data_IF_705439398111
#
_entry.id   IF_705439398111
#
_cell.length_a   1.000
_cell.length_b   1.000
_cell.length_c   1.000
_cell.angle_alpha   90.00
_cell.angle_beta   90.00
_cell.angle_gamma   90.00
#
_symmetry.space_group_name_H-M   'P 1'
#
loop_
_entity.id
_entity.type
_entity.pdbx_description
1 polymer ?
#
# COMPACT_ATOMS: atom_id res chain seq x y z
N UNK A 1 11.36 34.17 -44.50
CA UNK A 1 12.79 33.80 -43.43
C UNK A 1 12.76 35.29 -42.50
N UNK A 2 12.30 34.96 -41.05
CA UNK A 2 13.16 33.85 -40.14
C UNK A 2 12.09 33.62 -38.79
N UNK A 3 12.00 31.79 -39.22
CA UNK A 3 11.73 31.66 -38.04
C UNK A 3 11.94 31.94 -36.43
N UNK A 4 10.99 32.58 -35.53
CA UNK A 4 11.47 33.44 -34.24
C UNK A 4 10.72 32.93 -33.20
N UNK A 5 10.26 31.66 -33.37
CA UNK A 5 8.91 31.49 -32.62
C UNK A 5 9.29 30.19 -32.57
N UNK A 6 10.31 29.56 -32.01
CA UNK A 6 10.16 28.00 -31.61
C UNK A 6 11.38 27.75 -30.63
N UNK A 7 11.54 28.07 -29.54
CA UNK A 7 12.12 27.98 -28.10
C UNK A 7 11.43 28.15 -26.94
N UNK A 8 10.16 28.07 -26.64
CA UNK A 8 9.66 28.06 -25.53
C UNK A 8 8.86 26.83 -25.30
N UNK A 9 8.75 25.24 -25.76
CA UNK A 9 7.85 24.06 -25.31
C UNK A 9 8.76 22.56 -25.39
N UNK A 10 10.06 23.27 -24.82
CA UNK A 10 10.89 21.29 -24.72
C UNK A 10 11.55 21.33 -23.23
N UNK A 11 10.93 21.41 -22.58
CA UNK A 11 11.19 21.07 -20.60
C UNK A 11 10.32 20.63 -20.58
N UNK A 12 9.09 19.85 -20.60
CA UNK A 12 8.02 19.25 -19.75
C UNK A 12 9.00 17.91 -20.12
N UNK A 13 9.67 17.85 -19.00
CA UNK A 13 10.42 16.65 -18.46
C UNK A 13 8.93 16.12 -17.68
N UNK A 14 8.36 14.95 -18.25
CA UNK A 14 7.26 14.23 -17.66
C UNK A 14 7.77 13.44 -16.65
N UNK A 15 8.41 13.96 -15.86
CA UNK A 15 8.31 13.58 -14.27
C UNK A 15 7.91 12.11 -13.96
N UNK A 16 7.59 10.94 -14.35
CA UNK A 16 6.68 10.28 -13.86
C UNK A 16 6.82 10.14 -12.29
N UNK A 17 5.76 11.04 -11.53
CA UNK A 17 5.93 11.29 -9.92
C UNK A 17 4.56 10.47 -9.53
N UNK A 18 5.48 9.31 -8.82
CA UNK A 18 4.30 8.68 -8.11
C UNK A 18 3.71 9.38 -7.08
N UNK A 19 2.12 9.71 -7.24
CA UNK A 19 1.29 10.50 -6.23
C UNK A 19 0.87 9.82 -4.59
N UNK A 20 1.23 10.08 -3.97
CA UNK A 20 0.72 9.55 -2.55
C UNK A 20 -0.75 10.28 -2.14
N UNK A 21 -1.59 9.04 -2.38
CA UNK A 21 -2.52 9.31 -1.88
C UNK A 21 -3.75 8.79 -0.40
N UNK A 22 -2.53 8.99 0.55
CA UNK A 22 -2.72 8.31 1.77
C UNK A 22 -1.50 7.98 2.56
N UNK A 23 -1.82 7.81 3.71
CA UNK A 23 -0.47 7.90 4.59
C UNK A 23 -0.97 7.21 6.08
N UNK A 24 -0.24 6.32 6.66
CA UNK A 24 -0.66 6.26 8.18
C UNK A 24 0.24 6.05 9.17
N UNK A 25 0.95 6.75 10.09
CA UNK A 25 2.11 6.53 10.79
C UNK A 25 2.05 5.80 11.95
N UNK A 26 2.01 4.39 12.71
CA UNK A 26 2.02 4.13 14.35
C UNK A 26 3.06 3.60 14.72
N UNK A 27 3.58 4.59 15.12
CA UNK A 27 4.99 5.10 15.88
C UNK A 27 6.04 5.25 15.22
N UNK A 28 7.22 4.51 14.86
CA UNK A 28 8.44 5.03 14.13
C UNK A 28 7.88 4.29 12.81
N UNK A 29 6.84 3.01 12.69
CA UNK A 29 6.21 2.58 11.22
C UNK A 29 5.73 3.34 10.79
N UNK A 30 5.26 3.15 8.90
CA UNK A 30 4.30 3.61 7.96
C UNK A 30 3.75 3.09 7.69
N UNK A 31 2.69 3.44 6.95
CA UNK A 31 1.99 3.09 5.44
C UNK A 31 1.46 3.73 4.64
N UNK A 32 1.86 4.06 3.29
CA UNK A 32 2.30 4.52 2.26
C UNK A 32 0.86 3.53 1.21
N UNK A 33 -0.01 4.91 0.60
CA UNK A 33 -0.56 4.08 -1.00
C UNK A 33 0.03 5.23 -1.39
N UNK A 34 0.05 4.77 -2.90
CA UNK A 34 1.04 5.42 -3.58
C UNK A 34 0.44 5.20 -4.85
N UNK A 35 -0.17 6.24 -6.32
CA UNK A 35 -0.68 5.73 -7.07
C UNK A 35 -0.08 5.98 -8.17
N UNK A 36 0.85 5.76 -9.31
CA UNK A 36 1.43 5.55 -10.31
C UNK A 36 0.47 4.60 -11.65
N UNK A 37 0.14 5.97 -12.61
CA UNK A 37 -0.44 5.52 -13.84
C UNK A 37 -1.87 4.91 -13.50
N UNK A 38 -1.87 3.58 -13.95
CA UNK A 38 -3.22 2.60 -13.59
C UNK A 38 -2.45 1.25 -12.45
N UNK A 39 -1.75 1.86 -11.99
CA UNK A 39 -0.81 0.71 -10.92
C UNK A 39 -1.07 1.66 -9.16
N UNK A 40 -0.86 1.13 -8.22
CA UNK A 40 -1.24 1.24 -6.79
C UNK A 40 -0.29 0.56 -6.19
N UNK A 41 0.54 1.23 -5.57
CA UNK A 41 1.68 0.79 -4.39
C UNK A 41 0.97 0.96 -3.12
N UNK A 42 1.06 -0.26 -2.52
CA UNK A 42 1.12 -0.13 -0.82
C UNK A 42 2.59 -0.21 -0.73
N UNK A 43 3.20 0.71 0.35
CA UNK A 43 4.27 1.02 0.68
C UNK A 43 4.37 0.78 1.89
N UNK A 44 5.37 0.41 2.76
CA UNK A 44 5.60 -0.18 4.23
C UNK A 44 6.99 -0.35 4.49
N UNK A 45 6.81 0.54 6.30
CA UNK A 45 8.16 0.36 7.19
C UNK A 45 7.97 -1.73 7.57
N UNK A 46 8.81 -2.23 7.02
CA UNK A 46 8.94 -4.15 7.70
C UNK A 46 9.23 -3.65 9.38
N UNK A 47 8.10 -4.14 9.90
CA UNK A 47 8.31 -4.52 11.35
C UNK A 47 9.55 -5.29 11.87
N UNK A 48 9.77 -5.92 10.84
CA UNK A 48 11.08 -7.17 11.02
C UNK A 48 12.52 -6.24 11.01
N UNK A 49 12.45 -5.40 10.14
CA UNK A 49 13.55 -5.01 9.93
C UNK A 49 14.81 -4.31 10.62
N UNK A 50 14.41 -4.19 11.61
CA UNK A 50 14.69 -3.65 13.24
C UNK A 50 15.05 -2.35 12.91
N UNK A 51 16.37 -1.75 13.27
CA UNK A 51 16.44 0.04 13.17
C UNK A 51 16.79 0.49 11.51
N UNK A 52 16.74 -0.34 10.54
CA UNK A 52 16.80 -0.23 9.48
C UNK A 52 15.31 0.45 8.41
N UNK A 53 14.65 -0.01 9.10
CA UNK A 53 12.95 0.81 8.68
C UNK A 53 13.02 0.63 7.30
N UNK A 54 13.61 -0.66 6.75
CA UNK A 54 13.35 -1.01 5.20
C UNK A 54 11.56 -0.93 4.69
N UNK A 55 11.25 -0.15 3.92
CA UNK A 55 10.33 0.25 2.72
C UNK A 55 10.24 -1.59 2.09
N UNK A 56 9.58 -1.95 2.07
CA UNK A 56 8.72 -2.47 1.29
C UNK A 56 7.46 -2.56 0.63
N UNK A 57 6.88 -3.22 -0.67
CA UNK A 57 5.51 -2.75 -1.81
C UNK A 57 5.42 -3.94 -1.66
N UNK A 58 3.92 -4.03 -2.18
CA UNK A 58 3.25 -4.65 -3.31
C UNK A 58 2.47 -3.80 -3.80
N UNK A 59 2.37 -4.19 -5.40
CA UNK A 59 1.30 -3.30 -6.37
C UNK A 59 0.34 -4.06 -6.68
N UNK A 60 -0.75 -3.05 -6.78
CA UNK A 60 -2.35 -3.95 -7.32
C UNK A 60 -2.83 -2.51 -8.60
N UNK A 61 -3.26 -3.08 -9.47
CA UNK A 61 -4.13 -2.42 -10.49
C UNK A 61 -5.61 -1.62 -10.11
N UNK A 62 -6.25 -2.39 -8.95
CA UNK A 62 -7.92 -2.13 -8.95
C UNK A 62 -7.46 -1.61 -7.00
N UNK A 63 -7.79 -0.28 -6.74
CA UNK A 63 -7.71 0.03 -5.35
C UNK A 63 -8.89 -0.32 -4.71
N UNK A 64 -10.15 -0.12 -5.37
CA UNK A 64 -11.44 -0.38 -4.41
C UNK A 64 -11.40 -1.40 -4.51
N UNK A 65 -11.29 -3.00 -5.32
CA UNK A 65 -11.04 -4.25 -4.88
C UNK A 65 -10.38 -4.49 -3.72
N UNK A 66 -8.87 -4.50 -3.67
CA UNK A 66 -8.25 -4.17 -2.39
C UNK A 66 -8.55 -3.61 -1.34
N UNK A 67 -9.75 -2.45 -1.06
CA UNK A 67 -10.01 -1.49 -0.12
C UNK A 67 -11.14 -2.89 0.34
N UNK A 68 -11.95 -3.61 -0.86
CA UNK A 68 -13.83 -3.80 -0.33
C UNK A 68 -13.16 -4.87 0.48
N UNK A 69 -12.10 -5.61 -0.24
CA UNK A 69 -11.51 -7.38 -0.03
C UNK A 69 -10.97 -6.97 2.19
N UNK A 70 -10.38 -5.88 2.09
CA UNK A 70 -9.33 -5.55 3.50
C UNK A 70 -10.87 -4.87 4.75
N UNK A 71 -12.08 -4.25 3.68
CA UNK A 71 -12.85 -3.69 5.27
C UNK A 71 -14.04 -5.06 5.14
N UNK A 72 -14.12 -5.82 4.54
CA UNK A 72 -15.04 -7.03 4.49
C UNK A 72 -14.16 -7.84 6.07
N UNK A 73 -13.32 -8.04 5.58
CA UNK A 73 -12.34 -9.40 6.67
C UNK A 73 -12.81 -8.43 7.94
N UNK A 74 -12.71 -7.36 7.90
CA UNK A 74 -13.00 -6.38 9.69
C UNK A 74 -15.06 -6.80 9.45
N UNK A 75 -15.61 -7.22 9.08
CA UNK A 75 -17.21 -7.92 9.63
C UNK A 75 -16.78 -9.38 9.91
N UNK A 76 -16.10 -10.03 10.37
CA UNK A 76 -15.52 -11.35 10.91
C UNK A 76 -15.28 -11.20 12.18
N UNK A 77 -15.85 -11.44 12.99
CA UNK A 77 -15.53 -11.12 14.43
C UNK A 77 -14.80 -12.12 14.95
N UNK A 78 -14.00 -13.35 14.71
CA UNK A 78 -13.24 -14.07 14.87
C UNK A 78 -11.71 -13.78 13.90
N UNK A 79 -10.48 -14.33 14.49
CA UNK A 79 -9.23 -14.16 14.15
C UNK A 79 -9.03 -14.90 12.88
N UNK A 80 -8.76 -14.49 11.86
CA UNK A 80 -8.79 -15.48 10.45
C UNK A 80 -7.78 -14.48 9.28
N UNK A 81 -7.71 -15.08 8.01
CA UNK A 81 -6.76 -14.50 6.75
C UNK A 81 -7.55 -14.66 5.95
N UNK A 82 -6.97 -14.03 5.32
CA UNK A 82 -7.41 -13.81 3.39
C UNK A 82 -6.44 -13.78 2.85
N UNK A 83 -5.90 -14.57 1.58
CA UNK A 83 -4.97 -14.67 1.43
C UNK A 83 -5.20 -14.14 -0.73
N UNK A 84 -4.36 -13.27 -1.16
CA UNK A 84 -4.82 -12.69 -2.56
C UNK A 84 -3.69 -12.71 -2.87
N UNK A 85 -3.78 -13.31 -4.18
CA UNK A 85 -2.36 -13.63 -5.34
C UNK A 85 -2.84 -12.08 -6.39
N UNK A 86 -1.49 -11.53 -6.23
CA UNK A 86 -1.36 -10.09 -7.39
C UNK A 86 -0.60 -11.19 -9.00
N UNK A 87 -0.70 -10.34 -9.92
CA UNK A 87 -0.58 -10.89 -11.59
C UNK A 87 1.13 -11.03 -11.28
N UNK A 88 1.59 -10.38 -10.39
CA UNK A 88 3.29 -10.16 -10.37
C UNK A 88 4.09 -11.10 -9.00
N UNK A 89 3.08 -11.75 -9.07
CA UNK A 89 3.59 -13.44 -8.04
C UNK A 89 4.37 -13.19 -6.68
N UNK A 90 3.17 -11.94 -6.22
CA UNK A 90 3.10 -11.39 -4.91
C UNK A 90 2.10 -12.03 -4.29
N UNK A 91 2.28 -12.67 -3.18
CA UNK A 91 0.92 -13.34 -2.38
C UNK A 91 1.06 -12.38 -1.02
N UNK A 92 -0.30 -12.11 -1.20
CA UNK A 92 -0.02 -11.16 0.52
C UNK A 92 -1.32 -11.86 1.20
N UNK A 93 -1.25 -11.82 2.14
CA UNK A 93 -1.96 -12.46 3.12
C UNK A 93 -2.19 -11.00 4.08
N UNK A 94 -3.23 -10.64 4.33
CA UNK A 94 -4.26 -9.75 5.25
C UNK A 94 -4.75 -10.63 6.33
N UNK A 95 -4.13 -10.58 7.24
CA UNK A 95 -4.05 -10.83 8.79
C UNK A 95 -4.83 -9.98 9.71
N UNK A 96 -6.10 -10.80 9.82
CA UNK A 96 -6.92 -10.22 10.97
C UNK A 96 -6.87 -10.70 12.43
N UNK A 97 -5.79 -10.02 13.39
CA UNK A 97 -5.97 -10.60 14.84
C UNK A 97 -6.76 -9.10 16.13
N UNK A 98 -7.79 -10.19 16.97
CA UNK A 98 -7.89 -9.43 17.78
C UNK A 98 -6.82 -8.86 18.62
N UNK A 99 -6.72 -7.41 19.06
CA UNK A 99 -5.58 -7.21 20.14
C UNK A 99 -6.05 -5.95 20.65
N UNK A 100 -6.01 -6.25 22.04
CA UNK A 100 -6.42 -5.91 23.00
C UNK A 100 -8.33 -5.45 23.05
N UNK A 101 -9.39 -6.37 22.60
CA UNK A 101 -10.67 -6.92 22.17
C UNK A 101 -10.99 -5.76 20.77
N UNK A 102 -9.91 -5.29 19.55
CA UNK A 102 -10.11 -5.15 18.55
C UNK A 102 -9.53 -5.30 17.48
N UNK A 103 -10.17 -5.95 16.50
CA UNK A 103 -9.64 -6.21 15.26
C UNK A 103 -8.92 -5.23 14.72
N UNK A 104 -7.48 -6.18 14.05
CA UNK A 104 -6.50 -5.13 13.32
C UNK A 104 -5.70 -6.04 12.12
N UNK A 105 -5.72 -5.53 11.08
CA UNK A 105 -5.24 -6.14 10.40
C UNK A 105 -3.66 -6.10 10.33
N UNK A 106 -2.78 -6.42 9.89
CA UNK A 106 -1.65 -6.93 9.61
C UNK A 106 -1.12 -7.27 7.74
N UNK A 107 -0.31 -6.74 7.41
CA UNK A 107 -0.07 -7.11 5.65
C UNK A 107 0.91 -7.95 5.97
N UNK A 108 1.22 -9.58 5.34
CA UNK A 108 2.26 -10.15 5.35
C UNK A 108 2.39 -10.41 4.00
N UNK A 109 3.33 -10.01 3.04
CA UNK A 109 3.50 -10.34 1.50
C UNK A 109 5.00 -11.11 1.71
N UNK A 110 4.41 -11.95 0.21
CA UNK A 110 5.73 -12.76 -0.19
C UNK A 110 5.55 -12.57 -1.94
N UNK A 111 6.61 -12.05 -2.71
CA UNK A 111 7.27 -11.68 -3.34
C UNK A 111 7.68 -13.14 -4.09
N UNK A 112 7.22 -13.86 -4.75
CA UNK A 112 7.98 -15.18 -5.66
C UNK A 112 9.03 -14.88 -6.01
N UNK A 113 9.30 -14.30 -7.24
CA UNK A 113 10.33 -13.96 -7.68
C UNK A 113 11.75 -13.13 -7.04
N UNK A 114 11.35 -12.38 -6.81
CA UNK A 114 12.61 -11.60 -5.69
C UNK A 114 13.20 -12.09 -4.14
N UNK A 115 12.07 -12.71 -4.00
CA UNK A 115 12.44 -13.68 -2.41
C UNK A 115 12.04 -12.08 -1.57
N UNK A 116 11.24 -11.20 -1.65
CA UNK A 116 11.59 -10.51 -0.59
C UNK A 116 10.31 -10.69 0.10
N UNK A 117 9.94 -10.98 1.32
CA UNK A 117 9.18 -10.98 2.43
C UNK A 117 9.31 -9.91 3.85
N UNK A 118 8.06 -9.38 3.88
CA UNK A 118 8.13 -8.20 5.29
C UNK A 118 6.44 -8.31 5.82
N UNK A 119 6.63 -8.03 6.60
CA UNK A 119 5.65 -7.36 7.67
C UNK A 119 5.05 -5.93 8.00
N UNK A 120 3.90 -5.93 7.46
CA UNK A 120 3.02 -4.28 8.04
C UNK A 120 3.50 -4.53 9.66
N UNK A 121 3.16 -2.93 10.29
CA UNK A 121 2.65 -2.29 11.08
C UNK A 121 0.96 -2.88 11.06
N UNK A 122 0.23 -2.87 12.68
CA UNK A 122 -0.93 -2.97 12.41
C UNK A 122 -1.87 -2.17 12.51
N UNK A 123 -3.11 -2.38 11.65
CA UNK A 123 -3.67 -1.32 11.13
C UNK A 123 -5.46 -1.41 12.03
N UNK A 124 -5.91 -0.12 12.22
CA UNK A 124 -7.21 0.01 12.76
C UNK A 124 -8.16 -0.31 11.34
N UNK A 125 -9.41 -0.35 11.69
CA UNK A 125 -10.27 -0.08 10.46
C UNK A 125 -10.39 1.19 9.78
N UNK A 126 -10.10 2.04 10.76
CA UNK A 126 -10.13 3.96 10.62
C UNK A 126 -8.96 4.23 10.05
N UNK A 127 -7.84 3.67 10.41
CA UNK A 127 -6.24 4.14 9.54
C UNK A 127 -6.53 3.52 8.11
N UNK A 128 -6.95 2.50 7.63
CA UNK A 128 -7.31 1.88 6.21
C UNK A 128 -8.25 2.73 5.54
N UNK A 129 -9.49 3.10 6.21
CA UNK A 129 -9.87 4.36 6.19
C UNK A 129 -9.25 5.76 5.52
N UNK A 130 -8.58 5.99 6.36
CA UNK A 130 -7.80 7.39 6.46
C UNK A 130 -6.85 6.86 4.72
N UNK A 131 -5.80 5.92 5.00
CA UNK A 131 -5.13 5.65 4.08
C UNK A 131 -5.57 5.38 2.76
N UNK A 132 -7.18 5.19 2.33
CA UNK A 132 -7.56 5.24 0.96
C UNK A 132 -8.49 6.13 0.75
N UNK A 133 -7.85 7.27 1.74
CA UNK A 133 -9.29 8.63 0.96
C UNK A 133 -10.59 8.73 1.51
N UNK A 134 -11.17 7.36 2.28
CA UNK A 134 -12.22 7.14 2.31
C UNK A 134 -12.36 7.94 3.84
N UNK A 135 -12.48 8.82 4.11
CA UNK A 135 -12.68 9.59 5.47
C UNK A 135 -14.51 9.17 5.62
N UNK A 136 -14.38 9.16 6.84
CA UNK A 136 -15.95 8.71 7.61
C UNK A 136 -16.43 9.87 8.02
#
# INVERSE_FOLDING_TARGET
>A
MQIKILLFFLLISSSIFSQEIGSVKNGTYSVKLLKMDNLFSWVYSDVNSGKSHTEKSFNFPNKETIYNIILDGFEIKNNHQIIVQTDQDTVVKFEYKKIKGEMRLNIIHNNLISKIAGTSTSLSRQQLRTLFGKQA
#
